data_IF_355785918809
#
_entry.id   IF_355785918809
#
_cell.length_a   1.000
_cell.length_b   1.000
_cell.length_c   1.000
_cell.angle_alpha   90.00
_cell.angle_beta   90.00
_cell.angle_gamma   90.00
#
_symmetry.space_group_name_H-M   'P 1'
#
loop_
_entity.id
_entity.type
_entity.pdbx_description
1 polymer ?
#
# COMPACT_ATOMS: atom_id res chain seq x y z
N UNK A 1 0.70 -16.75 6.20
CA UNK A 1 0.35 -15.66 7.33
C UNK A 1 -0.85 -14.84 6.64
N UNK A 2 -1.80 -13.95 7.28
CA UNK A 2 -3.00 -13.64 6.24
C UNK A 2 -2.45 -12.44 5.99
N UNK A 3 -2.95 -12.14 4.22
CA UNK A 3 -2.22 -11.01 3.44
C UNK A 3 -2.65 -9.81 4.45
N UNK A 4 -3.91 -9.64 5.07
CA UNK A 4 -4.27 -8.24 5.96
C UNK A 4 -3.17 -8.23 6.75
N UNK A 5 -2.67 -9.05 7.62
CA UNK A 5 -1.34 -8.72 8.48
C UNK A 5 0.19 -8.56 8.04
N UNK A 6 0.05 -9.43 6.83
CA UNK A 6 1.29 -8.85 5.89
C UNK A 6 1.25 -7.21 5.23
N UNK A 7 0.23 -7.16 4.66
CA UNK A 7 0.38 -5.37 4.21
C UNK A 7 -0.06 -4.36 5.30
N UNK A 8 0.15 -4.95 6.88
CA UNK A 8 -0.92 -4.08 7.46
C UNK A 8 0.20 -2.69 8.18
N UNK A 9 1.63 -2.93 7.45
CA UNK A 9 2.63 -1.74 7.94
C UNK A 9 2.22 -0.74 6.63
N UNK A 10 1.90 -1.20 5.40
CA UNK A 10 1.90 -0.79 4.29
C UNK A 10 1.06 0.19 4.56
N UNK A 11 -0.46 0.02 4.65
CA UNK A 11 -1.71 0.30 4.93
C UNK A 11 -2.03 1.78 6.15
N UNK A 12 -0.72 1.00 7.11
CA UNK A 12 -0.65 2.01 8.31
C UNK A 12 0.07 2.97 8.04
N UNK A 13 1.12 3.15 7.06
CA UNK A 13 2.10 4.07 6.35
C UNK A 13 1.59 5.10 5.49
N UNK A 14 0.79 4.55 4.51
CA UNK A 14 -0.16 4.98 3.68
C UNK A 14 -1.46 6.18 4.37
N UNK A 15 -2.24 5.49 5.50
CA UNK A 15 -2.89 6.75 6.54
C UNK A 15 -2.41 7.81 6.72
N UNK A 16 -0.98 7.10 7.40
CA UNK A 16 -0.07 8.24 8.25
C UNK A 16 0.44 9.30 7.46
N UNK A 17 0.28 9.15 6.16
CA UNK A 17 0.42 10.34 5.27
C UNK A 17 -0.67 11.00 5.08
N UNK A 18 -1.50 10.34 4.54
CA UNK A 18 -3.44 10.84 4.28
C UNK A 18 -3.20 11.74 5.69
N UNK A 19 -3.34 11.29 6.53
CA UNK A 19 -3.28 12.45 7.71
C UNK A 19 -3.18 13.10 8.36
N UNK A 20 -1.36 13.45 7.35
CA UNK A 20 -0.69 14.36 7.29
C UNK A 20 0.37 14.04 8.68
N UNK A 21 0.15 12.88 9.31
CA UNK A 21 1.48 12.69 10.58
C UNK A 21 2.54 12.07 9.96
N UNK A 22 2.63 11.73 8.78
CA UNK A 22 3.83 11.51 7.99
C UNK A 22 4.46 12.24 6.57
N UNK A 23 5.33 12.52 6.72
CA UNK A 23 5.68 12.31 5.04
C UNK A 23 5.92 11.72 4.41
N UNK A 24 5.51 12.80 2.65
CA UNK A 24 4.99 11.60 1.88
C UNK A 24 6.49 10.82 1.29
N UNK A 25 7.52 11.81 1.60
CA UNK A 25 9.16 10.90 0.94
C UNK A 25 9.07 10.11 1.60
N UNK A 26 8.81 10.00 3.20
CA UNK A 26 9.03 8.91 4.22
C UNK A 26 8.50 8.06 4.14
N UNK A 27 6.94 8.17 3.74
CA UNK A 27 6.02 7.60 3.50
C UNK A 27 6.64 6.41 1.98
N UNK A 28 7.22 6.96 1.32
CA UNK A 28 7.11 5.98 -0.07
C UNK A 28 8.27 5.48 -0.20
N UNK A 29 9.41 6.15 0.74
CA UNK A 29 10.76 5.14 1.21
C UNK A 29 10.26 4.00 1.97
N UNK A 30 9.50 3.87 3.02
CA UNK A 30 8.72 3.17 3.97
C UNK A 30 8.03 2.10 2.96
N UNK A 31 7.28 2.32 2.24
CA UNK A 31 6.91 1.36 1.06
C UNK A 31 7.44 0.56 0.31
N UNK A 32 8.59 1.62 -0.17
CA UNK A 32 9.79 0.93 -1.59
C UNK A 32 10.47 -0.29 -0.81
N UNK A 33 10.86 -0.30 0.59
CA UNK A 33 11.37 -0.97 1.21
C UNK A 33 10.40 -1.94 1.87
N UNK A 34 8.81 -1.86 2.39
CA UNK A 34 7.87 -2.91 2.57
C UNK A 34 7.64 -4.03 1.47
N UNK A 35 7.68 -3.58 0.27
CA UNK A 35 7.81 -4.27 -0.85
C UNK A 35 8.26 -4.81 -1.38
N UNK A 36 10.04 -4.61 -1.26
CA UNK A 36 10.86 -5.45 -1.44
C UNK A 36 10.94 -6.78 -0.44
N UNK A 37 10.32 -6.86 0.54
CA UNK A 37 10.35 -7.49 1.54
C UNK A 37 8.61 -8.64 1.31
N UNK A 38 7.98 -8.11 1.27
CA UNK A 38 6.34 -7.99 1.04
C UNK A 38 6.24 -9.35 -0.33
N UNK A 39 6.54 -8.46 -1.55
CA UNK A 39 5.75 -8.85 -2.48
C UNK A 39 6.19 -10.20 -2.73
N UNK A 40 7.40 -10.77 -2.52
CA UNK A 40 7.94 -12.01 -2.53
C UNK A 40 6.62 -13.70 -1.88
N UNK A 41 6.16 -13.03 -0.93
CA UNK A 41 5.37 -14.16 -0.01
C UNK A 41 3.74 -13.75 0.13
N UNK A 42 3.47 -12.32 -0.61
CA UNK A 42 1.82 -11.72 -0.63
C UNK A 42 1.54 -12.73 -1.51
N UNK A 43 1.78 -13.74 -2.93
CA UNK A 43 1.23 -14.43 -3.51
C UNK A 43 0.81 -16.06 -2.67
N UNK A 44 1.75 -16.30 -1.58
CA UNK A 44 1.88 -17.45 -0.91
C UNK A 44 0.76 -17.42 0.08
N UNK A 45 0.85 -16.35 0.80
CA UNK A 45 -0.24 -15.86 1.62
C UNK A 45 -1.57 -15.83 0.78
N UNK A 46 -2.05 -15.42 -0.29
CA UNK A 46 -3.36 -15.36 -0.96
C UNK A 46 -3.61 -16.37 -1.18
N UNK A 47 -3.03 -17.46 -1.20
CA UNK A 47 -3.41 -18.98 -1.61
C UNK A 47 -3.98 -19.54 -0.60
N UNK A 48 -3.95 -19.10 0.88
CA UNK A 48 -3.71 -19.86 2.30
C UNK A 48 -5.20 -19.27 2.91
N UNK A 49 -5.56 -17.91 2.13
CA UNK A 49 -7.01 -17.63 2.21
C UNK A 49 -8.06 -17.68 1.55
N UNK A 50 -9.47 -17.04 1.34
CA UNK A 50 -10.54 -17.11 0.83
C UNK A 50 -10.26 -15.90 -0.41
N UNK A 51 -10.79 -16.32 -1.55
CA UNK A 51 -10.80 -15.28 -2.77
C UNK A 51 -11.38 -14.12 -1.88
N UNK A 52 -12.49 -13.79 -1.72
CA UNK A 52 -13.14 -12.64 -1.09
C UNK A 52 -12.34 -11.94 0.04
N UNK A 53 -11.57 -12.75 0.96
CA UNK A 53 -10.74 -12.09 1.95
C UNK A 53 -9.30 -11.19 1.42
N UNK A 54 -8.80 -12.00 0.01
CA UNK A 54 -7.72 -11.64 -0.54
C UNK A 54 -8.16 -10.17 -1.18
N UNK A 55 -9.35 -10.40 -1.87
CA UNK A 55 -10.08 -8.96 -2.84
C UNK A 55 -10.34 -7.91 -1.90
N UNK A 56 -10.91 -7.96 -0.53
CA UNK A 56 -11.04 -7.09 0.38
C UNK A 56 -9.96 -6.35 0.31
N UNK A 57 -8.47 -6.78 0.99
CA UNK A 57 -7.25 -6.39 1.20
C UNK A 57 -6.60 -5.79 -0.40
N UNK A 58 -6.78 -6.18 -1.15
CA UNK A 58 -6.70 -5.49 -2.92
C UNK A 58 -7.59 -4.54 -2.70
N UNK A 59 -8.62 -4.28 -2.28
CA UNK A 59 -9.50 -3.13 -2.83
C UNK A 59 -8.86 -2.30 -1.76
N UNK A 60 -8.64 -2.39 -0.78
CA UNK A 60 -8.22 -1.47 0.65
C UNK A 60 -6.79 -0.86 -0.33
N UNK A 61 -5.92 -1.31 -0.41
CA UNK A 61 -4.85 -1.17 -0.81
C UNK A 61 -5.14 -0.49 -2.11
N UNK A 62 -6.02 -0.80 -2.96
CA UNK A 62 -6.23 0.27 -4.33
C UNK A 62 -6.95 1.47 -3.91
N UNK A 63 -7.54 0.94 -2.64
CA UNK A 63 -8.65 2.79 -2.30
C UNK A 63 -7.12 3.56 -1.76
N UNK A 64 -6.55 3.43 -0.73
CA UNK A 64 -5.44 3.90 0.06
C UNK A 64 -4.63 4.46 -1.33
N UNK A 65 -4.53 4.13 -2.65
CA UNK A 65 -3.65 4.54 -3.37
C UNK A 65 -4.19 5.84 -4.19
N UNK A 66 -5.31 5.42 -4.60
CA UNK A 66 -6.34 6.48 -4.92
C UNK A 66 -6.31 7.57 -4.31
N UNK A 67 -6.44 7.68 -2.64
CA UNK A 67 -6.44 8.47 -2.05
C UNK A 67 -5.29 9.25 -1.85
N UNK A 68 -3.96 8.60 -2.08
CA UNK A 68 -2.69 9.40 -1.52
C UNK A 68 -2.34 9.99 -3.27
N UNK A 69 -3.08 9.05 -4.45
CA UNK A 69 -2.66 10.21 -5.58
C UNK A 69 -2.99 11.51 -5.62
N UNK A 70 -4.77 11.55 -4.97
CA UNK A 70 -5.18 12.77 -5.00
C UNK A 70 -4.70 13.74 -4.09
N UNK A 71 -3.73 13.70 -3.50
CA UNK A 71 -2.97 14.67 -2.42
C UNK A 71 -2.49 16.10 -2.98
N UNK A 72 -3.12 17.19 -2.03
CA UNK A 72 -2.69 18.17 -3.43
C UNK A 72 -1.17 17.96 -3.31
N UNK A 73 -0.98 18.26 -4.92
CA UNK A 73 1.07 18.73 -4.82
C UNK A 73 1.53 19.82 -4.53
N UNK A 74 0.63 20.63 -3.45
CA UNK A 74 1.42 21.88 -2.93
C UNK A 74 1.74 21.75 -1.26
N UNK A 75 1.14 20.38 -1.18
CA UNK A 75 1.27 20.25 1.10
C UNK A 75 2.54 19.16 0.23
N UNK A 76 2.19 18.27 -0.39
CA UNK A 76 2.87 17.03 -0.41
C UNK A 76 3.70 16.77 -2.15
N UNK A 77 4.53 16.18 -1.71
CA UNK A 77 5.76 15.81 -2.83
C UNK A 77 5.14 15.11 -3.13
N UNK A 78 4.94 15.53 -5.11
CA UNK A 78 4.07 14.75 -6.14
C UNK A 78 4.76 13.54 -6.53
N UNK A 79 5.66 13.26 -6.57
CA UNK A 79 6.85 12.33 -6.82
C UNK A 79 6.82 11.13 -6.12
N UNK A 80 6.78 11.48 -4.17
CA UNK A 80 6.57 10.46 -3.71
C UNK A 80 4.82 9.71 -3.34
N UNK A 81 3.83 10.68 -3.65
CA UNK A 81 2.88 9.99 -3.24
C UNK A 81 2.26 9.69 -4.33
N UNK A 82 3.12 9.74 -5.74
CA UNK A 82 2.53 8.64 -6.49
C UNK A 82 3.39 7.54 -6.59
N UNK A 83 4.69 7.37 -6.39
CA UNK A 83 4.81 6.02 -6.35
C UNK A 83 4.38 5.69 -5.04
N UNK A 84 4.57 5.70 -3.92
CA UNK A 84 3.32 5.18 -2.93
C UNK A 84 2.21 4.93 -3.70
N UNK A 85 1.56 5.23 -4.50
CA UNK A 85 0.32 5.04 -5.26
C UNK A 85 0.72 3.33 -6.18
N UNK A 86 1.88 3.74 -6.80
CA UNK A 86 2.60 2.54 -7.54
C UNK A 86 2.10 1.04 -6.56
N UNK A 87 3.04 1.72 -5.40
CA UNK A 87 3.28 0.49 -4.64
C UNK A 87 2.17 -0.06 -4.25
N UNK A 88 1.30 0.46 -3.66
CA UNK A 88 0.17 -0.08 -3.35
C UNK A 88 -0.86 -0.72 -4.15
N UNK A 89 -0.89 -0.02 -5.50
CA UNK A 89 -1.38 -0.72 -6.56
C UNK A 89 -0.64 -2.11 -7.36
N UNK A 90 0.75 -1.88 -7.08
CA UNK A 90 1.10 -3.02 -7.44
C UNK A 90 1.24 -4.64 -6.53
N UNK A 91 1.26 -4.37 -5.15
CA UNK A 91 0.74 -5.35 -4.23
C UNK A 91 -0.97 -5.88 -4.60
N UNK A 92 -1.50 -4.65 -4.54
CA UNK A 92 -3.35 -4.73 -5.20
C UNK A 92 -3.29 -6.08 -5.96
N UNK A 93 -2.41 -5.73 -6.76
CA UNK A 93 -2.56 -6.51 -8.03
C UNK A 93 -1.78 -7.99 -7.60
N UNK A 94 -1.11 -7.92 -6.97
CA UNK A 94 0.02 -9.58 -6.53
C UNK A 94 -1.33 -9.85 -5.67
N UNK A 95 -2.70 -9.50 -4.91
CA UNK A 95 -3.50 -10.04 -4.51
C UNK A 95 -4.33 -10.92 -5.66
N UNK A 96 -4.83 -10.53 -6.83
CA UNK A 96 -5.88 -10.54 -7.81
C UNK A 96 -5.03 -11.88 -8.61
#
# INVERSE_FOLDING_TARGET
MNPAERVRIVTETARAVLEGRLDAVVGAQTLAIQETQIAPHLRGDRIDVTQAEADTVALTLRRLGEQVSDLSPTKHDPEATLEMARILGELAQTLR
#
